data_IF_317045669844
#
_entry.id   IF_317045669844
#
_cell.length_a   1.000
_cell.length_b   1.000
_cell.length_c   1.000
_cell.angle_alpha   90.00
_cell.angle_beta   90.00
_cell.angle_gamma   90.00
#
_symmetry.space_group_name_H-M   'P 1'
#
loop_
_entity.id
_entity.type
_entity.pdbx_description
1 polymer ?
#
# COMPACT_ATOMS: atom_id res chain seq x y z
N UNK A 1 26.31 -0.12 -4.85
CA UNK A 1 24.87 -0.27 -4.36
C UNK A 1 24.64 -1.60 -4.14
N UNK A 2 23.88 -1.93 -5.94
CA UNK A 2 22.70 -2.79 -6.14
C UNK A 2 23.47 -3.99 -5.64
N UNK A 3 24.72 -4.35 -6.11
CA UNK A 3 25.90 -5.48 -6.12
C UNK A 3 26.21 -5.74 -5.22
N UNK A 4 25.86 -4.96 -3.67
CA UNK A 4 25.86 -4.69 -2.60
C UNK A 4 25.03 -5.20 -1.49
N UNK A 5 23.72 -4.80 -1.92
CA UNK A 5 23.00 -5.14 -0.88
C UNK A 5 21.85 -6.16 -1.25
N UNK A 6 21.56 -6.50 0.09
CA UNK A 6 20.69 -8.13 0.62
C UNK A 6 19.43 -7.36 0.25
N UNK A 7 18.82 -6.84 0.43
CA UNK A 7 17.44 -6.24 0.36
C UNK A 7 17.19 -4.36 -0.22
N UNK A 8 16.21 -4.02 -1.14
CA UNK A 8 16.07 -3.15 -1.91
C UNK A 8 14.34 -2.40 -1.38
N UNK A 9 14.48 -1.37 -1.53
CA UNK A 9 12.87 -0.67 -1.86
C UNK A 9 13.10 0.55 -3.29
N UNK A 10 11.73 0.62 -3.11
CA UNK A 10 10.91 1.78 -3.83
C UNK A 10 10.28 2.41 -2.96
N UNK A 11 10.60 4.11 -3.24
CA UNK A 11 9.76 4.95 -2.47
C UNK A 11 9.11 6.30 -3.57
N UNK A 12 9.78 6.29 -4.67
CA UNK A 12 9.97 7.15 -5.37
C UNK A 12 7.85 7.84 -5.80
N UNK A 13 7.18 7.47 -6.16
CA UNK A 13 5.94 7.62 -6.85
C UNK A 13 5.97 7.26 -8.04
N UNK A 14 5.08 6.48 -8.09
CA UNK A 14 4.45 5.69 -9.37
C UNK A 14 5.47 6.32 -11.00
N UNK A 15 5.06 7.84 -10.67
CA UNK A 15 5.56 8.62 -12.41
C UNK A 15 6.63 8.91 -12.48
N UNK A 16 7.56 8.47 -11.29
CA UNK A 16 9.03 8.41 -11.36
C UNK A 16 9.83 6.80 -11.82
N UNK A 17 8.93 6.08 -11.56
CA UNK A 17 9.41 4.58 -11.61
C UNK A 17 10.30 4.46 -12.90
N UNK A 18 9.45 5.23 -13.62
CA UNK A 18 9.97 4.63 -15.30
C UNK A 18 11.27 5.31 -15.47
N UNK A 19 11.77 6.82 -14.90
CA UNK A 19 12.94 7.19 -14.76
C UNK A 19 13.78 6.09 -13.73
N UNK A 20 14.00 5.62 -13.10
CA UNK A 20 14.91 5.09 -12.23
C UNK A 20 15.24 3.42 -12.80
N UNK A 21 14.14 3.12 -14.10
CA UNK A 21 14.23 1.96 -14.42
C UNK A 21 15.54 1.62 -15.39
N UNK A 22 16.33 2.44 -16.24
CA UNK A 22 17.24 2.22 -16.55
C UNK A 22 18.72 2.58 -15.50
N UNK A 23 18.60 3.25 -14.54
CA UNK A 23 19.75 2.80 -13.52
C UNK A 23 19.52 1.76 -12.66
N UNK A 24 18.41 1.27 -12.60
CA UNK A 24 17.96 -0.42 -12.12
C UNK A 24 18.92 -1.05 -12.83
N UNK A 25 18.60 -1.21 -13.94
CA UNK A 25 18.64 -2.24 -15.16
C UNK A 25 20.28 -1.89 -15.46
N UNK A 26 21.12 -1.44 -15.43
CA UNK A 26 22.60 -0.92 -15.17
C UNK A 26 23.08 -1.50 -13.37
N UNK A 27 22.43 -1.60 -12.36
CA UNK A 27 22.80 -2.69 -11.65
C UNK A 27 22.68 -3.65 -11.62
N UNK A 28 21.48 -4.30 -12.75
CA UNK A 28 21.29 -5.75 -12.51
C UNK A 28 22.47 -6.16 -13.79
N UNK A 29 22.83 -5.28 -14.95
CA UNK A 29 24.23 -5.95 -15.37
C UNK A 29 25.45 -5.92 -14.65
N UNK A 30 25.26 -4.78 -13.64
CA UNK A 30 26.64 -4.90 -12.92
C UNK A 30 26.70 -6.16 -11.92
N UNK A 31 25.92 -6.84 -11.73
CA UNK A 31 25.77 -7.75 -10.33
C UNK A 31 25.73 -9.13 -11.50
N UNK A 32 25.82 -9.19 -12.76
CA UNK A 32 25.83 -10.42 -13.98
C UNK A 32 27.30 -10.24 -13.79
N UNK A 33 28.03 -9.29 -14.37
CA UNK A 33 29.28 -9.47 -14.92
C UNK A 33 30.37 -9.74 -13.20
N UNK A 34 29.27 -9.24 -12.02
CA UNK A 34 30.36 -9.65 -11.04
C UNK A 34 30.09 -11.08 -10.49
N UNK A 35 28.90 -12.07 -11.63
CA UNK A 35 28.87 -13.58 -11.10
C UNK A 35 28.44 -13.55 -9.80
N UNK A 36 26.94 -12.85 -9.34
CA UNK A 36 26.52 -12.69 -7.98
C UNK A 36 25.42 -13.26 -8.04
N UNK A 37 25.42 -14.78 -7.70
CA UNK A 37 23.90 -15.64 -8.19
C UNK A 37 23.03 -15.57 -6.75
N UNK A 38 23.66 -14.95 -5.81
CA UNK A 38 22.71 -14.45 -4.46
C UNK A 38 21.57 -13.75 -4.88
N UNK A 39 19.98 -14.07 -4.55
CA UNK A 39 19.11 -13.48 -4.76
C UNK A 39 19.10 -11.82 -4.12
N UNK A 40 18.33 -11.06 -5.53
CA UNK A 40 18.03 -9.70 -4.75
C UNK A 40 17.07 -9.32 -4.45
N UNK A 41 15.87 -9.52 -3.51
CA UNK A 41 14.92 -8.83 -3.20
C UNK A 41 14.85 -7.40 -2.90
N UNK A 42 13.65 -6.70 -3.85
CA UNK A 42 13.24 -5.59 -3.61
C UNK A 42 11.71 -5.29 -3.48
N UNK A 43 11.08 -4.34 -2.11
CA UNK A 43 10.44 -4.18 -2.07
C UNK A 43 9.58 -2.92 -2.90
N UNK A 44 8.48 -2.42 -3.65
CA UNK A 44 8.46 -2.06 -4.88
C UNK A 44 7.20 -1.42 -3.89
N UNK A 45 7.68 -0.44 -3.18
CA UNK A 45 6.63 0.83 -1.95
C UNK A 45 5.81 1.76 -2.80
N UNK A 46 5.36 1.40 -4.02
CA UNK A 46 4.34 2.67 -4.75
C UNK A 46 2.75 2.35 -4.47
N UNK A 47 2.08 3.44 -4.33
CA UNK A 47 0.71 3.44 -4.61
C UNK A 47 -0.17 3.05 -5.43
N UNK A 48 0.45 1.70 -6.20
CA UNK A 48 -0.27 1.51 -7.36
C UNK A 48 -0.19 -0.44 -7.23
N UNK A 49 -1.66 -0.84 -7.67
CA UNK A 49 -1.50 -2.09 -8.04
C UNK A 49 -0.72 -2.97 -9.24
N UNK A 50 -0.11 -4.25 -8.91
CA UNK A 50 0.70 -4.52 -10.17
C UNK A 50 2.18 -4.00 -9.96
N UNK A 51 2.46 -3.02 -9.21
CA UNK A 51 3.68 -2.08 -9.51
C UNK A 51 4.92 -2.61 -9.81
N UNK A 52 4.74 -4.02 -9.26
CA UNK A 52 6.63 -4.88 -9.62
C UNK A 52 5.84 -5.12 -11.07
N UNK A 53 4.95 -5.90 -11.31
CA UNK A 53 4.71 -6.19 -12.73
C UNK A 53 5.34 -4.76 -13.51
N UNK A 54 4.43 -4.03 -13.78
CA UNK A 54 4.84 -2.28 -14.06
C UNK A 54 6.16 -2.26 -14.13
N UNK A 55 6.56 -2.29 -12.94
CA UNK A 55 8.59 -1.56 -13.05
C UNK A 55 9.08 -2.80 -13.80
N UNK A 56 9.40 -3.89 -13.39
CA UNK A 56 9.69 -5.55 -14.32
C UNK A 56 10.05 -5.31 -15.52
N UNK A 57 8.36 -4.76 -16.53
CA UNK A 57 8.48 -4.26 -18.20
C UNK A 57 9.08 -3.15 -17.98
N UNK A 58 9.22 -2.06 -17.51
CA UNK A 58 10.37 -0.45 -17.45
C UNK A 58 11.64 -1.48 -17.70
N UNK A 59 12.09 -2.25 -16.69
CA UNK A 59 13.58 -2.48 -16.41
C UNK A 59 14.12 -3.42 -17.39
N UNK A 60 13.32 -3.93 -17.99
CA UNK A 60 13.78 -5.29 -19.05
C UNK A 60 13.46 -4.69 -20.34
N UNK A 61 12.92 -3.29 -20.81
CA UNK A 61 13.57 -2.65 -21.65
C UNK A 61 14.72 -2.32 -22.15
N UNK A 62 15.35 -2.49 -20.69
CA UNK A 62 17.15 -2.00 -21.10
C UNK A 62 18.00 -3.15 -20.80
N UNK A 63 17.17 -4.39 -20.83
CA UNK A 63 18.57 -5.29 -20.86
C UNK A 63 18.30 -6.15 -22.05
N UNK A 64 19.33 -6.65 -22.32
CA UNK A 64 19.43 -7.95 -23.46
C UNK A 64 18.68 -9.45 -22.79
N UNK A 65 18.44 -10.46 -23.93
CA UNK A 65 18.19 -11.58 -23.12
C UNK A 65 18.62 -12.53 -22.01
N UNK A 66 20.16 -12.06 -22.34
CA UNK A 66 21.02 -13.08 -21.40
C UNK A 66 20.50 -12.38 -19.80
N UNK A 67 20.49 -10.34 -19.76
CA UNK A 67 20.30 -10.07 -18.88
C UNK A 67 18.79 -9.85 -18.24
N UNK A 68 18.08 -10.25 -19.14
CA UNK A 68 16.76 -10.56 -18.71
C UNK A 68 16.39 -11.94 -17.90
N UNK A 69 16.72 -12.83 -18.90
CA UNK A 69 17.10 -14.23 -17.75
C UNK A 69 17.82 -14.28 -16.62
N UNK A 70 19.03 -13.38 -16.54
CA UNK A 70 19.44 -12.80 -14.79
C UNK A 70 18.68 -12.34 -14.00
N UNK A 71 18.22 -11.41 -14.58
CA UNK A 71 16.74 -10.92 -14.06
C UNK A 71 15.45 -11.38 -13.43
N UNK A 72 15.26 -12.74 -14.25
CA UNK A 72 14.22 -13.44 -13.61
C UNK A 72 14.10 -14.75 -13.13
N UNK A 73 15.77 -14.93 -12.95
CA UNK A 73 16.36 -15.73 -12.06
C UNK A 73 16.83 -15.31 -10.36
N UNK A 74 17.42 -14.17 -10.35
CA UNK A 74 17.85 -13.00 -9.42
C UNK A 74 17.48 -12.25 -8.69
N UNK A 75 16.47 -11.40 -9.50
CA UNK A 75 15.91 -9.92 -9.07
C UNK A 75 14.39 -10.10 -8.38
N UNK A 76 13.99 -10.33 -7.49
CA UNK A 76 12.18 -10.55 -6.96
C UNK A 76 12.18 -8.97 -6.77
N UNK A 77 11.02 -8.92 -7.62
CA UNK A 77 10.03 -7.95 -7.41
C UNK A 77 9.34 -8.01 -6.55
N UNK A 78 8.76 -7.15 -5.17
CA UNK A 78 8.13 -7.87 -3.92
C UNK A 78 6.61 -7.03 -3.62
N UNK A 79 5.89 -7.13 -3.95
CA UNK A 79 4.90 -6.22 -3.86
C UNK A 79 4.21 -6.45 -2.17
N UNK A 80 4.75 -4.73 -1.44
CA UNK A 80 4.01 -4.75 -0.46
C UNK A 80 2.49 -3.80 -0.27
N UNK A 81 1.91 -4.17 0.78
CA UNK A 81 0.63 -3.31 1.17
C UNK A 81 0.76 -2.53 2.51
N UNK A 82 1.18 -1.25 1.32
CA UNK A 82 1.19 0.07 2.23
C UNK A 82 0.06 0.73 2.90
N UNK A 83 -0.52 0.73 4.23
CA UNK A 83 -1.31 1.30 5.06
C UNK A 83 -1.31 2.23 6.33
N UNK A 84 0.28 2.68 5.88
CA UNK A 84 0.39 3.68 6.86
C UNK A 84 0.29 4.94 6.52
N UNK A 85 -0.51 6.06 7.17
CA UNK A 85 -0.69 7.12 7.09
C UNK A 85 0.65 8.10 7.61
N UNK A 86 0.64 9.08 6.34
CA UNK A 86 1.96 10.02 6.10
C UNK A 86 1.19 11.41 6.91
N UNK A 87 0.67 12.47 7.53
CA UNK A 87 0.32 13.23 7.79
C UNK A 87 1.67 14.23 7.05
N UNK A 88 1.03 15.73 6.25
CA UNK A 88 2.23 16.97 6.17
C UNK A 88 3.22 17.26 7.46
N UNK A 89 4.23 17.08 7.69
CA UNK A 89 5.25 17.42 8.49
C UNK A 89 4.86 19.05 8.96
N UNK A 90 4.47 19.45 9.70
CA UNK A 90 4.45 20.56 10.46
C UNK A 90 5.98 21.33 10.34
N UNK A 91 5.50 22.83 9.98
CA UNK A 91 6.34 23.48 9.82
C UNK A 91 7.52 23.60 10.48
N UNK A 92 7.14 23.67 11.71
CA UNK A 92 7.84 24.31 12.89
C UNK A 92 8.91 22.81 13.08
N UNK A 93 8.57 21.50 12.63
CA UNK A 93 9.39 20.37 12.58
C UNK A 93 10.15 20.40 11.50
N UNK A 94 9.91 20.73 10.07
CA UNK A 94 10.38 20.69 9.13
C UNK A 94 11.33 21.84 9.10
N UNK A 95 11.32 23.33 9.39
CA UNK A 95 12.32 23.95 10.10
C UNK A 95 13.71 23.37 10.37
N UNK A 96 13.22 22.65 11.74
CA UNK A 96 14.24 22.55 12.75
C UNK A 96 15.02 21.33 12.60
N UNK A 97 14.27 20.37 11.06
CA UNK A 97 14.72 19.24 10.67
C UNK A 97 14.38 19.02 9.38
N UNK A 98 14.66 19.50 8.35
CA UNK A 98 14.11 19.46 6.79
C UNK A 98 13.98 17.80 6.11
N UNK A 99 14.67 16.69 7.42
CA UNK A 99 14.50 15.03 6.83
C UNK A 99 13.59 14.13 7.90
N UNK A 100 12.79 15.29 8.63
CA UNK A 100 11.68 15.08 9.16
C UNK A 100 10.57 14.29 8.60
N UNK A 101 9.67 13.36 9.25
CA UNK A 101 9.05 12.88 8.63
C UNK A 101 7.84 12.44 9.98
N UNK A 102 6.71 13.18 9.85
CA UNK A 102 5.49 12.83 10.84
C UNK A 102 4.51 11.50 10.32
N UNK A 103 4.29 10.46 11.32
CA UNK A 103 3.55 9.46 10.59
C UNK A 103 3.07 8.68 11.71
N UNK A 104 1.81 8.08 12.12
CA UNK A 104 0.87 7.64 12.84
C UNK A 104 1.91 6.66 13.71
N UNK A 105 0.99 6.08 14.45
CA UNK A 105 1.90 4.29 15.12
C UNK A 105 2.23 3.29 14.51
N UNK A 106 0.67 2.81 13.63
CA UNK A 106 0.70 1.94 12.89
C UNK A 106 2.09 1.99 11.92
N UNK A 107 2.22 0.32 11.81
CA UNK A 107 3.97 0.42 10.82
C UNK A 107 3.63 -0.90 10.37
N UNK A 108 2.86 -1.79 10.25
CA UNK A 108 2.91 -3.28 9.88
C UNK A 108 3.18 -2.99 8.18
N UNK A 109 3.74 -3.43 7.61
CA UNK A 109 4.42 -3.69 6.18
C UNK A 109 4.24 -5.50 5.44
N UNK A 110 2.71 -5.43 5.46
CA UNK A 110 2.26 -6.89 4.96
C UNK A 110 3.37 -7.02 3.37
N UNK A 111 3.80 -7.81 3.52
CA UNK A 111 4.78 -8.20 1.75
C UNK A 111 4.33 -9.92 1.09
N UNK A 112 4.21 -9.67 0.01
CA UNK A 112 3.96 -10.76 -0.89
C UNK A 112 4.91 -12.07 -0.68
N UNK A 113 4.95 -12.67 -0.06
CA UNK A 113 5.25 -14.12 0.70
C UNK A 113 6.10 -14.86 -0.83
N UNK A 114 5.38 -14.96 -1.60
CA UNK A 114 5.42 -16.20 -2.88
C UNK A 114 6.53 -15.29 -3.68
N UNK A 115 6.22 -14.08 -3.66
CA UNK A 115 7.16 -13.47 -4.64
C UNK A 115 9.10 -13.61 -4.40
N UNK A 116 9.23 -13.54 -3.04
CA UNK A 116 10.58 -14.06 -2.49
C UNK A 116 11.35 -14.78 -3.54
N UNK A 117 12.63 -14.64 -3.45
CA UNK A 117 14.00 -15.18 -3.35
C UNK A 117 14.58 -16.03 -2.39
N UNK A 118 14.94 -16.64 -2.64
CA UNK A 118 15.59 -17.64 -1.12
C UNK A 118 14.99 -17.07 0.48
N UNK A 119 16.08 -16.89 1.29
CA UNK A 119 15.68 -16.26 2.47
C UNK A 119 14.63 -15.03 2.75
N UNK A 120 13.80 -14.96 3.11
CA UNK A 120 12.86 -13.88 3.37
C UNK A 120 13.75 -12.94 5.08
N UNK A 121 14.18 -11.67 4.35
CA UNK A 121 14.97 -11.10 5.63
C UNK A 121 13.84 -10.37 6.71
N UNK A 122 14.75 -10.70 7.62
CA UNK A 122 13.67 -10.48 8.61
C UNK A 122 13.97 -9.11 9.32
N UNK A 123 13.16 -8.11 9.00
CA UNK A 123 12.31 -6.84 9.15
C UNK A 123 11.07 -6.80 9.85
N UNK A 124 11.72 -5.49 11.54
CA UNK A 124 10.86 -5.46 11.86
C UNK A 124 9.52 -5.58 11.60
N UNK A 125 8.42 -5.76 11.89
CA UNK A 125 6.60 -5.30 11.72
C UNK A 125 6.48 -5.75 9.88
N UNK A 126 7.65 -6.34 9.78
CA UNK A 126 7.13 -6.80 7.82
C UNK A 126 6.39 -7.96 8.03
N UNK A 127 5.49 -8.37 7.36
CA UNK A 127 4.68 -9.61 7.40
C UNK A 127 4.45 -10.07 6.06
N UNK A 128 5.26 -11.38 6.13
CA UNK A 128 5.60 -11.84 4.53
C UNK A 128 3.91 -12.69 4.92
N UNK A 129 2.85 -12.69 3.79
CA UNK A 129 1.85 -13.70 3.53
C UNK A 129 1.77 -13.86 2.04
N UNK A 130 0.89 -15.06 2.02
CA UNK A 130 0.21 -15.83 0.75
C UNK A 130 -1.03 -16.35 1.25
N UNK A 131 -2.23 -16.03 0.05
CA UNK A 131 -1.83 -15.51 -1.13
C UNK A 131 -2.01 -13.65 -0.95
N UNK A 132 -1.08 -12.95 -1.44
CA UNK A 132 -1.18 -11.70 -1.21
C UNK A 132 -2.24 -10.59 -1.98
N UNK A 133 -2.90 -11.06 -2.74
CA UNK A 133 -4.29 -10.55 -2.94
C UNK A 133 -5.61 -10.34 -1.76
N UNK A 134 -4.97 -11.42 -0.55
CA UNK A 134 -5.81 -10.64 0.84
C UNK A 134 -5.94 -9.28 0.91
N UNK A 135 -4.00 -9.77 0.99
CA UNK A 135 -3.93 -7.68 1.76
C UNK A 135 -3.92 -5.94 0.81
N UNK A 136 -4.26 -6.95 -0.50
CA UNK A 136 -4.37 -5.85 -1.44
C UNK A 136 -5.94 -5.48 -1.42
N UNK A 137 -6.83 -6.07 -1.57
CA UNK A 137 -8.64 -6.25 -1.30
C UNK A 137 -8.64 -5.53 0.01
N UNK A 138 -8.09 -6.36 1.16
CA UNK A 138 -8.17 -5.94 2.92
C UNK A 138 -7.64 -4.28 2.55
N UNK A 139 -6.85 -3.81 2.28
CA UNK A 139 -6.46 -2.53 1.86
C UNK A 139 -7.92 -1.57 1.11
N UNK A 140 -7.81 -2.43 0.01
CA UNK A 140 -8.65 -1.21 -0.80
C UNK A 140 -9.79 -1.07 -0.42
N UNK A 141 -10.87 -2.56 -0.30
CA UNK A 141 -12.45 -2.36 0.57
C UNK A 141 -12.90 -2.59 2.02
N UNK A 142 -11.18 -2.36 2.63
CA UNK A 142 -11.84 -1.97 4.18
C UNK A 142 -11.22 -0.59 4.60
N UNK A 143 -9.66 0.06 4.70
CA UNK A 143 -9.14 1.62 4.58
C UNK A 143 -9.80 2.30 4.17
N UNK A 144 -9.23 1.68 2.34
CA UNK A 144 -9.46 3.23 1.78
C UNK A 144 -11.19 3.40 0.71
N UNK A 145 -11.92 1.97 1.17
CA UNK A 145 -13.21 1.89 1.47
C UNK A 145 -14.24 3.16 2.74
N UNK A 146 -13.90 2.96 3.54
CA UNK A 146 -14.07 3.30 4.56
C UNK A 146 -13.85 4.92 4.95
N UNK A 147 -12.51 4.75 4.25
CA UNK A 147 -11.64 6.24 4.40
C UNK A 147 -12.41 7.25 3.14
N UNK A 148 -12.59 6.97 2.03
CA UNK A 148 -13.85 7.60 0.96
C UNK A 148 -15.08 7.96 1.64
N UNK A 149 -16.17 6.39 2.22
CA UNK A 149 -17.21 6.51 2.62
C UNK A 149 -17.12 8.03 4.02
N UNK A 150 -16.39 7.89 4.21
CA UNK A 150 -16.36 9.32 6.02
C UNK A 150 -15.95 10.59 4.85
N UNK A 151 -15.21 10.42 4.10
CA UNK A 151 -15.14 11.89 3.43
C UNK A 151 -16.20 12.39 2.62
N UNK A 152 -16.83 11.36 2.02
CA UNK A 152 -18.01 11.60 0.63
C UNK A 152 -19.64 12.14 1.80
N UNK A 153 -19.15 11.43 3.23
CA UNK A 153 -20.44 11.70 3.97
C UNK A 153 -20.49 12.90 4.59
N UNK A 154 -19.33 13.20 5.37
CA UNK A 154 -18.54 14.18 5.99
C UNK A 154 -18.50 15.90 5.24
N UNK A 155 -18.55 15.31 3.98
CA UNK A 155 -18.77 16.63 2.46
C UNK A 155 -19.93 16.89 2.72
N UNK A 156 -21.05 15.96 2.33
CA UNK A 156 -22.76 16.42 2.28
C UNK A 156 -22.86 17.20 3.64
N UNK A 157 -22.11 16.49 4.70
CA UNK A 157 -22.60 17.22 6.00
C UNK A 157 -21.75 18.64 6.80
N UNK A 158 -20.91 18.99 5.56
CA UNK A 158 -20.15 20.31 5.66
C UNK A 158 -18.76 20.04 6.39
N UNK A 159 -18.24 19.13 6.85
CA UNK A 159 -17.19 18.92 7.80
C UNK A 159 -15.75 19.07 6.99
N UNK A 160 -15.03 19.78 7.43
CA UNK A 160 -13.35 19.78 6.94
C UNK A 160 -12.62 19.11 7.17
N UNK A 161 -12.62 17.95 8.13
CA UNK A 161 -11.68 17.01 8.07
C UNK A 161 -12.15 15.96 8.72
N UNK A 162 -11.46 14.59 8.22
CA UNK A 162 -11.77 13.30 8.67
C UNK A 162 -11.88 12.97 10.10
N UNK A 163 -11.08 13.27 11.29
CA UNK A 163 -11.43 13.30 12.39
C UNK A 163 -12.84 13.72 12.97
N UNK A 164 -13.21 15.08 12.29
CA UNK A 164 -14.67 15.98 12.45
C UNK A 164 -15.69 14.38 11.96
N UNK A 165 -15.31 14.38 10.48
CA UNK A 165 -16.75 13.58 10.10
C UNK A 165 -16.93 12.46 10.90
N UNK A 166 -15.87 11.33 11.11
CA UNK A 166 -15.80 10.32 12.21
C UNK A 166 -15.93 10.24 12.93
N UNK A 167 -16.10 11.30 13.86
CA UNK A 167 -17.23 12.04 15.34
C UNK A 167 -18.49 11.71 15.16
N UNK A 168 -18.77 12.03 13.76
CA UNK A 168 -20.59 12.66 13.86
C UNK A 168 -21.02 11.37 14.18
N UNK A 169 -21.60 10.55 14.72
CA UNK A 169 -22.53 9.15 14.95
C UNK A 169 -23.43 8.75 14.10
N UNK A 170 -23.82 9.02 12.81
CA UNK A 170 -24.95 8.56 11.92
C UNK A 170 -23.25 8.32 11.05
N UNK A 171 -22.27 9.38 10.26
CA UNK A 171 -21.15 9.02 9.86
C UNK A 171 -20.21 7.87 10.22
N UNK A 172 -19.96 7.71 11.87
CA UNK A 172 -19.57 6.42 12.41
C UNK A 172 -19.88 4.78 12.10
N UNK A 173 -21.38 5.32 12.72
CA UNK A 173 -22.30 4.22 12.47
C UNK A 173 -22.36 3.86 10.72
N UNK A 174 -22.66 4.06 9.78
CA UNK A 174 -22.47 4.10 8.37
C UNK A 174 -20.77 3.17 8.03
N UNK A 175 -20.01 4.02 8.66
CA UNK A 175 -18.72 3.23 8.45
C UNK A 175 -18.33 2.13 8.91
N UNK A 176 -18.91 1.91 10.18
CA UNK A 176 -18.89 0.47 10.78
C UNK A 176 -19.26 -0.45 10.03
N UNK A 177 -20.62 -0.03 9.69
CA UNK A 177 -21.64 -1.41 8.87
C UNK A 177 -21.04 -1.40 7.95
N UNK A 178 -20.24 -0.89 6.91
CA UNK A 178 -19.56 -1.31 5.62
C UNK A 178 -18.48 -1.89 5.60
N UNK A 179 -17.56 -1.03 7.10
CA UNK A 179 -16.67 -2.20 7.31
C UNK A 179 -17.15 -3.52 7.86
N UNK A 180 -18.22 -3.59 8.77
CA UNK A 180 -18.22 -4.64 9.25
C UNK A 180 -19.26 -5.78 8.02
N UNK A 181 -19.66 -5.10 6.51
CA UNK A 181 -19.44 -6.27 5.66
C UNK A 181 -18.72 -6.47 4.77
N UNK A 182 -17.51 -5.52 4.46
CA UNK A 182 -16.50 -5.75 4.19
C UNK A 182 -16.03 -6.92 4.65
N UNK A 183 -15.59 -7.16 6.04
CA UNK A 183 -14.81 -7.91 6.94
C UNK A 183 -15.54 -9.30 6.83
N UNK A 184 -16.96 -9.52 6.72
CA UNK A 184 -17.74 -10.66 6.17
C UNK A 184 -16.95 -11.11 5.11
N UNK A 185 -17.34 -10.79 4.26
CA UNK A 185 -16.96 -10.61 2.75
C UNK A 185 -15.36 -11.48 2.56
N UNK A 186 -14.72 -10.65 3.05
CA UNK A 186 -13.39 -10.68 2.96
C UNK A 186 -12.84 -12.51 3.48
N UNK A 187 -13.73 -12.06 5.07
CA UNK A 187 -13.17 -13.56 5.77
C UNK A 187 -13.95 -14.47 5.16
N UNK A 188 -14.82 -14.51 4.38
CA UNK A 188 -15.41 -15.93 3.26
C UNK A 188 -14.66 -16.25 2.16
N UNK A 189 -14.10 -15.10 1.72
CA UNK A 189 -13.68 -15.24 0.22
C UNK A 189 -11.84 -16.03 0.72
N UNK A 190 -11.35 -15.10 1.63
CA UNK A 190 -10.16 -15.87 1.91
C UNK A 190 -9.70 -16.77 3.20
N UNK A 191 -11.45 -17.22 4.07
CA UNK A 191 -10.76 -17.73 4.98
C UNK A 191 -10.22 -17.40 6.21
N UNK A 192 -9.88 -16.03 6.19
CA UNK A 192 -9.38 -15.33 7.06
C UNK A 192 -10.23 -14.94 8.65
N UNK A 193 -9.76 -15.64 9.89
CA UNK A 193 -10.79 -14.66 10.78
C UNK A 193 -11.62 -13.93 11.03
N UNK A 194 -12.90 -13.59 11.43
CA UNK A 194 -13.58 -12.66 11.47
C UNK A 194 -13.01 -11.62 12.37
N UNK A 195 -12.73 -12.04 13.50
CA UNK A 195 -12.35 -11.23 14.57
C UNK A 195 -11.50 -10.46 14.05
N UNK A 196 -10.20 -11.12 12.92
CA UNK A 196 -9.15 -9.97 13.40
C UNK A 196 -9.64 -8.90 12.18
N UNK A 197 -10.55 -9.19 11.26
CA UNK A 197 -10.79 -8.18 10.36
C UNK A 197 -12.00 -7.20 10.82
N UNK A 198 -12.44 -7.71 12.07
CA UNK A 198 -13.25 -6.59 13.16
C UNK A 198 -12.61 -5.90 13.90
N UNK A 199 -11.46 -6.22 14.44
CA UNK A 199 -10.78 -5.96 15.25
C UNK A 199 -9.88 -4.90 14.12
N UNK A 200 -9.42 -5.00 13.52
CA UNK A 200 -8.75 -3.98 12.03
C UNK A 200 -10.17 -3.02 11.76
N UNK A 201 -11.05 -3.51 11.57
CA UNK A 201 -12.39 -2.41 11.19
C UNK A 201 -12.18 -1.23 12.45
N UNK A 202 -11.85 -1.83 13.52
CA UNK A 202 -12.08 -0.65 14.71
C UNK A 202 -10.96 -0.27 14.96
N UNK A 203 -9.21 -0.78 14.77
CA UNK A 203 -8.43 0.55 14.32
C UNK A 203 -8.43 1.31 13.43
N UNK A 204 -9.11 1.01 12.02
CA UNK A 204 -9.37 1.91 11.11
C UNK A 204 -10.58 3.04 11.65
N UNK A 205 -11.44 2.72 12.56
CA UNK A 205 -12.00 4.29 12.69
C UNK A 205 -11.17 4.89 13.84
N UNK A 206 -10.49 4.22 14.42
CA UNK A 206 -9.85 4.93 15.80
C UNK A 206 -8.21 5.80 14.82
N UNK A 207 -8.00 5.22 13.99
CA UNK A 207 -6.93 6.34 12.97
C UNK A 207 -7.63 7.36 12.58
N UNK A 208 -8.69 6.93 11.84
CA UNK A 208 -9.58 8.02 11.03
C UNK A 208 -10.08 9.27 12.59
N UNK A 209 -9.69 9.04 13.40
CA UNK A 209 -10.16 10.03 14.53
C UNK A 209 -8.70 10.66 15.15
N UNK A 210 -7.65 10.16 14.57
CA UNK A 210 -6.69 10.88 14.85
C UNK A 210 -6.66 12.46 14.42
N UNK A 211 -6.53 13.23 14.84
CA UNK A 211 -6.65 14.49 14.77
C UNK A 211 -5.43 15.34 14.05
N UNK A 212 -4.10 14.66 14.27
CA UNK A 212 -2.66 15.16 14.14
C UNK A 212 -2.69 14.46 12.55
N UNK A 213 -2.76 13.91 12.26
CA UNK A 213 -3.05 13.71 10.57
C UNK A 213 -3.59 14.54 9.62
N UNK A 214 -4.11 15.54 10.11
CA UNK A 214 -4.86 16.57 9.19
C UNK A 214 -5.54 16.25 8.23
N UNK A 215 -5.86 15.25 7.90
CA UNK A 215 -6.45 14.64 6.62
C UNK A 215 -7.88 16.10 6.69
N UNK A 216 -8.32 15.96 5.27
CA UNK A 216 -9.33 16.82 4.91
C UNK A 216 -10.30 16.18 3.86
N UNK A 217 -11.31 16.34 4.20
CA UNK A 217 -12.14 15.76 3.40
C UNK A 217 -12.27 15.92 1.70
N UNK A 218 -11.79 17.21 1.84
CA UNK A 218 -11.68 17.41 0.45
C UNK A 218 -10.55 16.78 -0.48
N UNK A 219 -9.36 16.70 0.27
CA UNK A 219 -8.29 15.66 -0.08
C UNK A 219 -8.74 14.37 -0.49
N UNK A 220 -9.03 13.92 0.80
CA UNK A 220 -9.62 11.93 0.62
C UNK A 220 -10.52 12.37 -0.06
N UNK A 221 -11.57 13.11 -0.25
CA UNK A 221 -12.90 13.04 -1.49
C UNK A 221 -12.27 13.31 -2.86
N UNK A 222 -11.13 13.48 -3.22
CA UNK A 222 -11.12 14.15 -4.71
C UNK A 222 -10.84 12.38 -5.64
N UNK A 223 -10.63 12.73 -6.94
CA UNK A 223 -10.67 11.75 -7.64
C UNK A 223 -12.21 10.64 -7.69
N UNK A 224 -12.91 10.92 -7.86
CA UNK A 224 -14.30 10.37 -7.40
C UNK A 224 -14.84 9.47 -8.66
N UNK A 225 -14.20 9.98 -9.70
CA UNK A 225 -14.53 9.18 -10.67
C UNK A 225 -13.90 7.58 -10.81
N UNK A 226 -12.87 7.51 -10.67
CA UNK A 226 -11.79 6.45 -10.22
C UNK A 226 -12.39 5.45 -8.86
N UNK A 227 -12.56 6.15 -8.12
CA UNK A 227 -12.76 5.49 -6.74
C UNK A 227 -14.23 5.17 -6.83
N UNK A 228 -15.35 5.52 -7.84
CA UNK A 228 -16.44 4.95 -8.12
C UNK A 228 -16.67 3.87 -9.08
N UNK A 229 -15.31 3.70 -9.83
CA UNK A 229 -15.34 3.09 -10.50
C UNK A 229 -15.47 1.31 -10.23
N UNK A 230 -16.06 0.66 -10.69
CA UNK A 230 -15.95 -0.80 -10.69
C UNK A 230 -16.08 -1.80 -9.75
N UNK A 231 -14.65 -1.71 -9.92
CA UNK A 231 -13.27 -2.48 -9.05
C UNK A 231 -12.57 -1.92 -8.07
N UNK A 232 -13.15 -0.36 -8.02
CA UNK A 232 -12.21 0.37 -7.05
C UNK A 232 -13.08 -0.01 -5.46
N UNK A 233 -12.84 1.39 -4.28
CA UNK A 233 -12.80 0.69 -3.55
C UNK A 233 -14.33 0.72 -2.71
N UNK A 234 -14.83 1.40 -3.12
CA UNK A 234 -16.78 1.64 -3.32
C UNK A 234 -17.15 0.62 -3.66
N UNK A 235 -17.28 0.10 -5.00
CA UNK A 235 -18.19 -0.28 -5.96
C UNK A 235 -18.06 -2.03 -5.98
N UNK A 236 -16.43 -2.25 -5.80
CA UNK A 236 -15.78 -3.33 -5.59
C UNK A 236 -15.96 -3.82 -4.32
N UNK A 237 -16.04 -2.92 -3.31
CA UNK A 237 -16.66 -4.01 -1.80
C UNK A 237 -17.86 -3.99 -2.26
N UNK A 238 -18.66 -2.88 -2.71
CA UNK A 238 -19.81 -4.07 -1.96
C UNK A 238 -20.10 -4.86 -3.13
N UNK A 239 -20.01 -5.32 -4.52
CA UNK A 239 -19.75 -6.19 -5.55
C UNK A 239 -18.72 -7.26 -4.64
N UNK A 240 -18.04 -7.05 -3.94
CA UNK A 240 -17.41 -8.35 -3.05
C UNK A 240 -18.48 -8.61 -2.03
N UNK A 241 -19.48 -7.60 -1.98
CA UNK A 241 -20.63 -8.32 -0.65
C UNK A 241 -21.48 -8.98 -1.15
N UNK A 242 -22.11 -8.39 -2.28
CA UNK A 242 -23.07 -9.22 -3.33
C UNK A 242 -22.55 -10.68 -3.61
N UNK A 243 -21.28 -11.24 -3.57
CA UNK A 243 -21.47 -12.74 -3.85
C UNK A 243 -21.94 -13.76 -2.87
#
# INVERSE_FOLDING_TARGET
AMAEADVMATAVGVNILKFIAAPFAAGVKRRMEKGIEAPLNVIICENMIGADSYFAGLVKQNLDDAEKAYFDSHIALVEPSIGRMVPATPKEIADKNPLAVCVEPYCELPVDKAAFRGEIPQIKNMVPFAPFDFYIRRKLFMHNMSHALVAYLGYRKGYTYIWEAVADPDIRTDAIHALSESSCALSAEYGVPLKELMSFSAELIDRFGNRLLGDTVERVGKDTKRKLSENDRLVGAANLCLK
#
